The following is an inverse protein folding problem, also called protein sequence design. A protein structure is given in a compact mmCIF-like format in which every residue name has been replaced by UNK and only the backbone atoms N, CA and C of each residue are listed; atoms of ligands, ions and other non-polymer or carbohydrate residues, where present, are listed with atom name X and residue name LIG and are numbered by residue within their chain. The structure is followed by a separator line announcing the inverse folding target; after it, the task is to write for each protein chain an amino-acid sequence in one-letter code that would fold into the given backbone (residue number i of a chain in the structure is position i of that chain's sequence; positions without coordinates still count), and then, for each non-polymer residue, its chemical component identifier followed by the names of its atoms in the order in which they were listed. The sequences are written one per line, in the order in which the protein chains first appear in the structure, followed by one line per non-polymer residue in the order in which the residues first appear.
data_IF_760673611602
#
_entry.id   IF_760673611602
#
_cell.length_a   1.000
_cell.length_b   1.000
_cell.length_c   1.000
_cell.angle_alpha   90.00
_cell.angle_beta   90.00
_cell.angle_gamma   90.00
#
_symmetry.space_group_name_H-M   'P 1'
#
loop_
_entity.id
_entity.type
_entity.pdbx_description
1 polymer ?
#
# COMPACT_ATOMS: atom_id res chain seq x y z
N UNK A 1 42.82 18.88 -22.08
CA UNK A 1 42.18 19.67 -20.85
C UNK A 1 41.11 20.39 -21.36
N UNK A 2 39.67 19.93 -22.05
CA UNK A 2 39.17 20.30 -22.87
C UNK A 2 37.34 19.51 -22.71
N UNK A 3 37.70 18.71 -21.15
CA UNK A 3 36.11 18.47 -21.25
C UNK A 3 34.89 19.42 -20.87
N UNK A 4 34.29 19.87 -21.97
CA UNK A 4 32.95 20.70 -21.74
C UNK A 4 31.94 20.50 -23.11
N UNK A 5 30.67 20.22 -22.66
CA UNK A 5 29.79 20.17 -23.57
C UNK A 5 28.90 18.96 -23.11
N UNK A 6 28.85 18.05 -22.70
CA UNK A 6 27.23 16.91 -21.92
C UNK A 6 26.95 18.07 -21.86
N UNK A 7 26.09 19.47 -22.40
CA UNK A 7 25.33 20.31 -21.58
C UNK A 7 23.50 19.18 -21.96
N UNK A 8 23.18 19.08 -21.18
CA UNK A 8 21.90 18.39 -20.93
C UNK A 8 21.12 19.43 -21.93
N UNK A 9 20.29 18.94 -22.92
CA UNK A 9 19.34 19.94 -23.97
C UNK A 9 18.13 20.73 -22.90
N UNK A 10 18.90 22.04 -22.80
CA UNK A 10 17.65 22.79 -21.56
C UNK A 10 16.46 22.23 -21.83
N UNK A 11 15.53 21.81 -22.77
CA UNK A 11 14.29 21.05 -22.53
C UNK A 11 13.85 20.38 -21.83
N UNK A 12 14.98 19.35 -22.02
CA UNK A 12 15.27 18.02 -20.93
C UNK A 12 15.68 18.42 -19.48
N UNK A 13 15.88 19.40 -19.12
CA UNK A 13 16.60 20.23 -18.30
C UNK A 13 15.02 20.49 -17.49
N UNK A 14 14.52 21.27 -18.02
CA UNK A 14 13.20 21.72 -17.89
C UNK A 14 12.25 20.85 -17.05
N UNK A 15 12.37 19.79 -18.30
CA UNK A 15 11.81 18.58 -17.96
C UNK A 15 11.66 18.00 -17.11
N UNK A 16 12.31 17.58 -16.82
CA UNK A 16 13.05 17.32 -15.60
C UNK A 16 12.89 18.10 -14.01
N UNK A 17 13.54 19.32 -14.16
CA UNK A 17 12.84 19.96 -13.13
C UNK A 17 11.35 20.03 -12.87
N UNK A 18 10.38 19.89 -13.88
CA UNK A 18 8.91 20.18 -13.87
C UNK A 18 8.80 18.40 -12.93
N UNK A 19 9.25 17.34 -13.36
CA UNK A 19 8.83 16.33 -13.04
C UNK A 19 9.41 16.27 -11.10
N UNK A 20 10.46 16.70 -10.95
CA UNK A 20 11.00 17.15 -9.15
C UNK A 20 9.82 17.84 -8.71
N UNK A 21 9.53 19.35 -9.40
CA UNK A 21 8.49 20.07 -8.60
C UNK A 21 6.93 19.53 -8.57
N UNK A 22 6.55 18.41 -9.60
CA UNK A 22 5.15 18.04 -9.52
C UNK A 22 5.37 16.54 -8.63
N UNK A 23 7.02 15.94 -8.25
CA UNK A 23 6.63 15.33 -7.27
C UNK A 23 6.59 15.82 -5.60
N UNK A 24 7.00 16.51 -5.27
CA UNK A 24 6.93 17.35 -4.01
C UNK A 24 5.39 17.88 -4.11
N UNK A 25 4.42 18.05 -5.11
CA UNK A 25 3.40 18.62 -4.92
C UNK A 25 2.35 17.38 -5.00
N UNK A 26 2.86 16.40 -5.32
CA UNK A 26 2.22 14.51 -5.28
C UNK A 26 2.90 14.40 -3.77
N UNK A 27 3.78 14.48 -3.33
CA UNK A 27 4.40 14.31 -1.31
C UNK A 27 2.93 15.33 -0.48
N UNK A 28 2.76 16.53 -1.25
CA UNK A 28 1.85 17.42 -0.22
C UNK A 28 0.19 16.61 -0.18
N UNK A 29 0.16 15.56 -1.18
CA UNK A 29 -1.44 14.58 -1.80
C UNK A 29 -0.91 13.21 -0.31
N UNK A 30 -2.08 13.12 0.26
CA UNK A 30 -2.31 11.75 1.36
C UNK A 30 -2.09 10.20 0.42
N UNK A 31 -1.72 9.29 0.54
CA UNK A 31 -1.79 8.16 -0.25
C UNK A 31 -3.11 7.84 -0.15
N UNK A 32 -4.17 8.38 0.64
CA UNK A 32 -5.72 7.88 -0.22
C UNK A 32 -6.11 8.99 -1.51
N UNK A 33 -5.28 9.40 -2.00
CA UNK A 33 -5.18 10.27 -3.15
C UNK A 33 -4.67 9.44 -4.71
N UNK A 34 -3.84 8.21 -3.89
CA UNK A 34 -3.36 7.72 -5.29
C UNK A 34 -3.76 6.41 -4.80
N UNK A 35 -3.42 4.99 -5.98
CA UNK A 35 -3.80 3.57 -5.78
C UNK A 35 -2.85 2.88 -6.65
N UNK A 36 -2.94 1.53 -6.27
CA UNK A 36 -1.86 0.66 -6.72
C UNK A 36 -1.12 -0.22 -6.50
N UNK A 37 -0.26 -1.04 -7.24
CA UNK A 37 0.40 -3.03 -6.62
C UNK A 37 0.56 -3.16 -5.50
N UNK A 38 0.77 -1.75 -4.47
CA UNK A 38 0.49 -1.67 -2.83
C UNK A 38 -0.59 -2.06 -2.24
N UNK A 39 -1.20 -2.04 -2.89
CA UNK A 39 -2.99 -1.72 -2.13
C UNK A 39 -3.40 -2.94 -2.86
N UNK A 40 -3.07 -3.99 -3.92
CA UNK A 40 -3.49 -5.38 -4.42
C UNK A 40 -2.45 -6.48 -3.16
N UNK A 41 -0.77 -5.67 -2.67
CA UNK A 41 -0.42 -6.62 -2.23
C UNK A 41 -1.15 -6.92 -0.27
N UNK A 42 -1.51 -5.88 -0.07
CA UNK A 42 -2.03 -5.19 1.03
C UNK A 42 -3.61 -5.95 1.07
N UNK A 43 -4.18 -5.88 0.24
CA UNK A 43 -5.90 -6.23 -0.01
C UNK A 43 -5.42 -8.16 -0.12
N UNK A 44 -4.77 -8.57 -0.45
CA UNK A 44 -3.94 -10.26 -0.20
C UNK A 44 -3.75 -10.40 0.51
N UNK A 45 -2.44 -10.05 1.31
CA UNK A 45 -2.30 -10.16 2.83
C UNK A 45 -3.43 -9.87 3.60
N UNK A 46 -4.46 -9.01 3.57
CA UNK A 46 -5.92 -9.12 4.24
C UNK A 46 -6.43 -10.42 4.01
N UNK A 47 -6.46 -10.53 2.78
CA UNK A 47 -7.83 -11.80 2.53
C UNK A 47 -6.82 -13.23 2.95
N UNK A 48 -5.76 -13.70 3.24
CA UNK A 48 -4.59 -14.75 3.35
C UNK A 48 -4.84 -14.54 4.73
N UNK A 49 -4.83 -13.64 5.17
CA UNK A 49 -4.73 -13.78 6.87
C UNK A 49 -6.43 -14.34 7.48
N UNK A 50 -7.62 -13.43 6.76
CA UNK A 50 -8.72 -13.87 6.94
C UNK A 50 -8.79 -15.11 6.43
N UNK A 51 -8.33 -16.01 5.42
CA UNK A 51 -8.70 -16.94 5.46
C UNK A 51 -7.93 -18.00 6.00
N UNK A 52 -6.68 -17.79 6.96
CA UNK A 52 -6.25 -18.43 7.47
C UNK A 52 -6.74 -18.65 8.95
N UNK A 53 -7.25 -17.50 9.40
CA UNK A 53 -8.12 -17.36 10.64
C UNK A 53 -9.34 -18.15 10.43
N UNK A 54 -10.17 -18.57 9.26
CA UNK A 54 -11.33 -19.28 9.09
C UNK A 54 -11.15 -20.46 8.86
N UNK A 55 -9.80 -20.44 8.19
CA UNK A 55 -9.71 -22.60 8.63
C UNK A 55 -9.44 -22.90 10.07
N UNK A 56 -8.71 -21.80 10.97
CA UNK A 56 -8.17 -22.10 12.38
C UNK A 56 -9.74 -22.55 13.12
N UNK A 57 -10.71 -21.54 12.21
CA UNK A 57 -11.74 -22.06 12.85
C UNK A 57 -12.77 -22.97 12.72
N UNK A 58 -12.99 -23.53 11.61
CA UNK A 58 -13.19 -24.85 10.73
C UNK A 58 -12.62 -25.88 11.35
N UNK A 59 -11.22 -25.99 11.17
CA UNK A 59 -10.39 -27.33 11.65
C UNK A 59 -10.63 -27.33 13.19
N UNK A 60 -11.03 -26.10 14.12
CA UNK A 60 -11.26 -26.72 15.52
C UNK A 60 -13.01 -27.58 15.57
N UNK A 61 -13.78 -27.45 14.88
CA UNK A 61 -14.77 -27.67 14.95
C UNK A 61 -14.89 -29.47 14.77
N UNK A 62 -13.78 -30.37 14.58
CA UNK A 62 -13.70 -31.54 13.98
C UNK A 62 -13.22 -32.77 14.77
N UNK A 63 -13.38 -32.46 16.06
CA UNK A 63 -13.65 -33.64 17.37
C UNK A 63 -15.36 -33.83 18.25
N UNK A 64 -15.83 -34.91 17.31
CA UNK A 64 -17.23 -35.35 17.86
C UNK A 64 -17.42 -36.04 19.21
N UNK A 65 -18.52 -36.10 19.66
CA UNK A 65 -20.22 -36.61 19.02
C UNK A 65 -21.15 -36.09 19.82
N UNK A 66 -22.40 -36.92 18.99
CA UNK A 66 -23.74 -36.36 19.10
C UNK A 66 -24.45 -36.21 20.88
N UNK A 67 -24.76 -35.39 21.42
CA UNK A 67 -25.54 -34.85 22.42
C UNK A 67 -26.39 -34.11 22.67
N UNK A 68 -27.59 -33.71 23.50
CA UNK A 68 -28.46 -33.03 23.49
C UNK A 68 -27.77 -31.55 24.43
N UNK A 69 -29.23 -30.82 24.43
CA UNK A 69 -29.40 -29.44 24.85
C UNK A 69 -28.57 -28.64 25.69
N UNK A 70 -28.77 -27.15 25.18
CA UNK A 70 -28.66 -25.80 25.65
C UNK A 70 -27.83 -25.01 26.58
N UNK A 71 -27.31 -26.37 27.88
CA UNK A 71 -26.50 -25.56 28.83
C UNK A 71 -25.01 -25.70 28.32
N UNK A 72 -24.70 -26.60 27.53
CA UNK A 72 -23.21 -26.61 26.75
C UNK A 72 -23.06 -25.48 26.22
N UNK A 73 -23.79 -25.05 25.66
CA UNK A 73 -23.56 -23.70 24.98
C UNK A 73 -23.02 -22.57 25.21
N UNK A 74 -23.41 -22.54 26.91
CA UNK A 74 -22.83 -21.65 27.36
C UNK A 74 -21.50 -21.57 27.91
N UNK A 75 -21.22 -22.86 28.38
CA UNK A 75 -20.08 -23.04 29.04
C UNK A 75 -19.09 -23.11 27.52
N UNK A 76 -19.31 -23.71 26.48
CA UNK A 76 -18.73 -23.92 25.21
C UNK A 76 -18.02 -22.27 24.64
N UNK A 77 -18.76 -21.33 24.99
CA UNK A 77 -18.84 -19.51 24.65
C UNK A 77 -17.17 -19.18 25.89
N UNK A 78 -17.91 -19.49 27.34
CA UNK A 78 -16.50 -19.23 28.06
C UNK A 78 -15.33 -19.96 27.95
N UNK A 79 -14.95 -21.22 27.43
CA UNK A 79 -14.18 -21.79 27.32
C UNK A 79 -13.52 -21.76 25.62
N UNK A 80 -14.72 -20.79 24.94
CA UNK A 80 -14.00 -20.25 23.34
C UNK A 80 -13.13 -19.39 23.76
N UNK A 81 -13.82 -17.98 24.60
CA UNK A 81 -13.49 -16.78 25.09
C UNK A 81 -12.24 -17.23 25.87
N UNK A 82 -11.70 -17.79 26.89
CA UNK A 82 -10.82 -18.44 27.05
C UNK A 82 -9.64 -19.19 26.26
N UNK A 83 -9.83 -19.62 25.47
CA UNK A 83 -8.78 -20.19 24.57
C UNK A 83 -9.20 -19.20 23.40
N UNK A 84 -9.33 -18.03 23.05
CA UNK A 84 -9.20 -16.70 22.37
C UNK A 84 -8.42 -16.34 23.03
N UNK A 85 -8.29 -16.42 24.37
CA UNK A 85 -7.46 -15.39 25.05
C UNK A 85 -6.30 -16.05 25.01
N UNK A 86 -6.31 -17.29 25.09
CA UNK A 86 -4.73 -18.30 25.46
C UNK A 86 -4.04 -18.23 23.99
N UNK A 87 -4.91 -18.43 22.77
CA UNK A 87 -4.52 -18.56 21.89
C UNK A 87 -4.17 -16.81 21.07
N UNK A 88 -4.68 -16.07 21.62
CA UNK A 88 -4.00 -14.43 21.47
C UNK A 88 -2.66 -14.14 22.45
N UNK A 89 -2.71 -14.95 23.45
CA UNK A 89 -1.02 -14.99 24.35
C UNK A 89 -0.37 -15.80 23.87
N UNK A 90 -0.85 -17.28 22.95
CA UNK A 90 0.56 -17.91 22.47
C UNK A 90 0.59 -17.60 20.95
N UNK A 91 -0.49 -17.06 20.52
CA UNK A 91 -0.18 -16.46 19.05
C UNK A 91 0.63 -14.76 18.99
N UNK A 92 0.84 -14.22 20.43
CA UNK A 92 2.03 -13.52 20.59
C UNK A 92 3.20 -13.21 21.20
N UNK A 93 3.50 -14.86 21.82
CA UNK A 93 4.51 -15.18 22.14
C UNK A 93 5.32 -16.06 21.08
N UNK A 94 4.92 -16.57 20.22
CA UNK A 94 5.34 -17.51 19.00
C UNK A 94 5.66 -16.78 18.02
N UNK A 95 5.57 -15.88 17.83
CA UNK A 95 5.99 -14.87 16.41
C UNK A 95 6.41 -13.97 17.05
N UNK A 96 7.92 -14.48 16.59
CA UNK A 96 9.20 -13.65 16.94
C UNK A 96 9.11 -11.99 16.91
N UNK A 97 9.32 -11.33 17.97
CA UNK A 97 8.96 -9.68 17.69
C UNK A 97 9.71 -8.57 17.04
N UNK A 98 9.87 -9.36 15.66
CA UNK A 98 10.47 -7.95 14.71
C UNK A 98 8.91 -8.06 13.70
N UNK A 99 8.38 -8.91 13.73
CA UNK A 99 7.05 -8.46 12.34
C UNK A 99 5.55 -8.46 12.90
N UNK A 100 5.35 -7.53 14.54
CA UNK A 100 4.10 -7.35 14.94
C UNK A 100 4.15 -5.78 15.59
N UNK A 101 4.31 -5.25 14.10
CA UNK A 101 3.58 -3.56 14.63
C UNK A 101 2.78 -3.16 13.79
N UNK A 102 1.04 -3.27 13.91
CA UNK A 102 -0.21 -3.21 13.63
C UNK A 102 -0.42 -1.35 13.74
N UNK A 103 1.07 -0.86 13.82
CA UNK A 103 1.33 0.86 13.81
C UNK A 103 2.41 0.79 12.47
N UNK A 104 3.20 0.12 12.10
CA UNK A 104 3.42 0.02 10.61
C UNK A 104 2.84 -0.25 9.20
N UNK A 105 1.51 0.38 9.42
CA UNK A 105 0.35 0.00 8.32
C UNK A 105 0.94 1.49 7.34
N UNK A 106 1.77 2.40 7.52
CA UNK A 106 2.25 3.20 7.06
C UNK A 106 3.68 3.01 6.25
N UNK A 107 3.29 3.17 4.71
CA UNK A 107 4.47 2.80 4.03
C UNK A 107 5.55 4.15 4.60
N UNK A 108 6.44 3.75 4.82
CA UNK A 108 7.97 4.28 5.03
C UNK A 108 7.64 5.48 4.19
N UNK A 109 8.27 6.99 5.00
CA UNK A 109 8.11 8.21 4.50
C UNK A 109 9.27 7.88 2.97
N UNK A 110 9.95 7.53 3.11
CA UNK A 110 11.14 7.61 2.35
C UNK A 110 10.45 6.64 0.73
N UNK A 111 9.40 5.28 1.49
CA UNK A 111 8.86 4.78 -0.46
C UNK A 111 8.17 5.20 -0.52
N UNK A 112 6.98 6.11 0.55
CA UNK A 112 5.60 7.12 -0.18
C UNK A 112 6.73 8.31 -0.98
N UNK A 113 7.62 8.85 -0.87
CA UNK A 113 8.35 9.95 -1.74
C UNK A 113 9.19 9.08 -2.78
N UNK A 114 8.99 7.83 -2.50
CA UNK A 114 9.67 7.18 -3.60
C UNK A 114 8.93 7.01 -4.76
N UNK A 115 7.92 6.55 -4.37
CA UNK A 115 6.84 6.17 -5.13
C UNK A 115 6.25 7.81 -5.60
N UNK A 116 6.03 8.67 -5.34
CA UNK A 116 5.33 9.96 -6.05
C UNK A 116 6.55 10.58 -7.01
N UNK A 117 8.31 10.44 -6.36
CA UNK A 117 8.74 10.41 -8.04
C UNK A 117 8.94 9.55 -8.71
N UNK A 118 8.53 8.60 -8.70
CA UNK A 118 8.04 7.63 -9.70
C UNK A 118 7.29 7.95 -10.30
N UNK A 119 6.03 7.99 -9.78
CA UNK A 119 4.85 8.52 -10.94
C UNK A 119 5.10 9.65 -11.33
N UNK A 120 5.82 10.88 -11.01
CA UNK A 120 5.78 12.08 -11.52
C UNK A 120 6.78 11.81 -13.03
N UNK A 121 7.41 10.94 -12.42
CA UNK A 121 8.81 10.87 -13.55
C UNK A 121 7.85 10.17 -14.95
N UNK A 122 6.99 8.76 -14.36
CA UNK A 122 6.28 8.13 -15.99
C UNK A 122 5.42 9.00 -16.04
N UNK A 123 4.62 10.21 -15.37
CA UNK A 123 3.80 11.20 -15.76
C UNK A 123 4.16 12.16 -16.87
N UNK A 124 5.67 12.69 -16.40
CA UNK A 124 6.29 13.86 -17.07
C UNK A 124 6.83 12.88 -18.19
N UNK A 125 7.25 11.90 -18.37
CA UNK A 125 7.13 10.79 -20.10
C UNK A 125 6.31 10.52 -20.72
N UNK A 126 5.20 10.63 -20.10
CA UNK A 126 3.94 10.22 -20.97
C UNK A 126 3.53 8.58 -20.77
N UNK A 127 4.42 7.83 -20.51
CA UNK A 127 4.07 6.80 -20.27
C UNK A 127 3.34 5.94 -20.10
N UNK A 128 2.72 6.72 -18.42
CA UNK A 128 1.87 5.49 -17.52
C UNK A 128 1.66 4.48 -17.23
N UNK A 129 2.22 3.56 -16.80
CA UNK A 129 2.48 2.43 -16.17
C UNK A 129 1.13 1.87 -15.94
N UNK A 130 0.38 2.61 -15.32
CA UNK A 130 -0.62 1.82 -14.54
C UNK A 130 -0.47 1.37 -12.79
N UNK A 131 0.72 1.03 -12.84
CA UNK A 131 1.11 0.49 -11.56
C UNK A 131 0.73 1.72 -9.98
N UNK A 132 0.96 2.84 -10.48
CA UNK A 132 0.58 4.10 -9.52
C UNK A 132 -0.63 4.45 -10.15
N UNK A 133 -2.02 5.06 -9.94
CA UNK A 133 -2.92 6.17 -10.45
C UNK A 133 -3.48 6.92 -9.83
N UNK A 134 -3.95 8.30 -9.91
CA UNK A 134 -4.73 9.10 -9.03
C UNK A 134 -6.13 8.76 -9.19
N UNK A 135 -6.68 8.77 -8.15
CA UNK A 135 -8.08 7.88 -7.91
C UNK A 135 -8.62 9.47 -7.16
N UNK A 136 -8.52 10.44 -6.41
CA UNK A 136 -9.06 11.62 -6.20
C UNK A 136 -9.40 12.62 -7.11
N UNK A 137 -10.07 13.29 -7.75
CA UNK A 137 -10.14 14.35 -8.57
C UNK A 137 -9.48 15.53 -8.51
N UNK A 138 -8.85 15.79 -7.04
CA UNK A 138 -7.59 16.42 -6.69
C UNK A 138 -6.11 16.01 -7.27
N UNK A 139 -5.73 14.63 -6.99
CA UNK A 139 -5.01 14.25 -7.81
C UNK A 139 -4.92 13.97 -9.32
N UNK A 140 -6.00 13.68 -9.58
CA UNK A 140 -6.37 13.75 -11.22
C UNK A 140 -5.99 14.95 -11.97
N UNK A 141 -6.45 16.24 -11.14
CA UNK A 141 -6.02 17.45 -11.74
C UNK A 141 -4.73 18.16 -11.60
N UNK A 142 -3.96 17.29 -10.91
CA UNK A 142 -2.55 17.44 -10.88
C UNK A 142 -1.97 17.09 -11.81
N UNK A 143 -2.73 15.46 -11.80
CA UNK A 143 -1.58 14.82 -13.14
C UNK A 143 -2.15 15.46 -14.50
N UNK A 144 -3.56 16.00 -14.95
CA UNK A 144 -3.62 16.78 -16.33
C UNK A 144 -3.16 17.61 -16.45
N UNK A 145 -2.58 18.33 -15.17
CA UNK A 145 -1.67 19.58 -15.08
C UNK A 145 -0.24 19.46 -15.80
N UNK A 146 -0.10 18.45 -15.19
CA UNK A 146 1.60 18.10 -14.90
C UNK A 146 1.44 17.34 -16.87
N UNK A 147 0.62 16.67 -17.05
CA UNK A 147 0.74 15.96 -18.56
C UNK A 147 0.85 17.14 -19.43
N UNK A 148 -0.37 18.10 -19.34
CA UNK A 148 -0.20 19.37 -20.26
C UNK A 148 0.88 19.91 -20.42
N UNK A 149 1.64 20.62 -19.09
CA UNK A 149 2.92 21.19 -18.88
C UNK A 149 3.70 20.47 -19.67
N UNK A 150 4.16 19.04 -19.70
CA UNK A 150 4.75 18.32 -20.28
C UNK A 150 4.70 18.53 -22.10
N UNK A 151 3.41 18.51 -22.36
CA UNK A 151 3.27 18.66 -23.86
C UNK A 151 3.68 19.97 -24.03
N UNK A 152 3.47 20.74 -23.32
CA UNK A 152 3.76 22.04 -23.41
C UNK A 152 5.27 22.57 -23.73
N UNK A 153 6.00 21.65 -22.95
CA UNK A 153 8.06 21.93 -23.04
C UNK A 153 8.44 21.00 -24.37
N UNK A 154 8.14 19.98 -24.40
CA UNK A 154 8.32 19.15 -25.66
C UNK A 154 7.67 20.14 -27.26
N UNK A 155 6.51 20.50 -27.05
CA UNK A 155 6.47 20.82 -28.13
C UNK A 155 7.47 22.67 -28.46
N UNK A 156 7.05 23.38 -27.38
CA UNK A 156 7.40 24.63 -27.32
C UNK A 156 9.15 24.59 -26.75
#
# INVERSE_FOLDING_TARGET
MYMKHYLLHPKVLVLLISAFIFSILYLLLDDSNFSGVNYIKETIKKEVIKKEIDKQIENTDIAEPMSNNVYNKQFENIKRDVAMEDATKDVSEEVDDEDLTADKINVPIFQKYFNRIYFSINTCCLLGYGDIYPVSNISKSFTMLQSLFTIFIIVY
#
